data_IF_049113792815
#
_entry.id   IF_049113792815
#
_cell.length_a   1.000
_cell.length_b   1.000
_cell.length_c   1.000
_cell.angle_alpha   90.00
_cell.angle_beta   90.00
_cell.angle_gamma   90.00
#
_symmetry.space_group_name_H-M   'P 1'
#
loop_
_entity.id
_entity.type
_entity.pdbx_description
1 polymer ?
#
# COMPACT_ATOMS: atom_id res chain seq x y z
N UNK A 1 -11.83 15.92 3.05
CA UNK A 1 -10.86 15.05 2.29
C UNK A 1 -10.75 13.33 2.55
N UNK A 2 -10.94 12.75 1.62
CA UNK A 2 -11.01 10.78 1.81
C UNK A 2 -9.73 10.41 2.45
N UNK A 3 -9.81 10.15 3.74
CA UNK A 3 -7.98 9.87 4.23
C UNK A 3 -7.49 8.86 3.63
N UNK A 4 -8.84 7.76 2.04
CA UNK A 4 -7.35 7.15 1.22
C UNK A 4 -7.26 7.95 0.24
N UNK A 5 -7.54 8.68 -0.34
CA UNK A 5 -6.71 9.30 -1.62
C UNK A 5 -5.96 10.06 -0.88
N UNK A 6 -6.04 10.84 0.43
CA UNK A 6 -4.82 11.49 0.61
C UNK A 6 -3.98 10.19 1.05
N UNK A 7 -4.01 8.98 1.46
CA UNK A 7 -2.70 8.56 1.71
C UNK A 7 -2.14 7.68 -0.07
N UNK A 8 -3.04 7.62 -0.62
CA UNK A 8 -2.36 7.13 -2.12
C UNK A 8 -1.58 8.40 -3.48
N UNK A 9 -2.40 9.33 -2.57
CA UNK A 9 -1.59 10.28 -3.24
C UNK A 9 -0.03 10.59 -2.59
N UNK A 10 -0.65 10.82 -1.27
CA UNK A 10 0.65 10.91 -1.06
C UNK A 10 2.27 10.11 -1.60
N UNK A 11 1.96 8.61 -0.99
CA UNK A 11 2.60 7.66 -1.57
C UNK A 11 3.12 7.38 -3.39
N UNK A 12 1.77 7.72 -4.14
CA UNK A 12 2.77 8.24 -5.54
C UNK A 12 3.31 9.59 -5.50
N UNK A 13 3.08 10.28 -5.09
CA UNK A 13 3.97 11.73 -5.49
C UNK A 13 5.29 11.44 -4.40
N UNK A 14 5.72 10.94 -3.85
CA UNK A 14 6.50 10.53 -3.22
C UNK A 14 7.15 9.19 -3.91
N UNK A 15 6.61 8.34 -5.28
CA UNK A 15 7.40 7.08 -5.72
C UNK A 15 7.80 6.24 -4.95
N UNK A 16 6.21 5.96 -4.29
CA UNK A 16 6.68 4.50 -3.39
C UNK A 16 6.00 3.23 -4.50
N UNK A 17 7.03 2.15 -4.44
CA UNK A 17 6.43 0.64 -5.56
C UNK A 17 5.03 0.90 -5.16
N UNK A 18 4.51 0.29 -6.54
CA UNK A 18 3.35 0.56 -7.05
C UNK A 18 2.73 -0.83 -6.22
N UNK A 19 3.80 -2.03 -5.71
CA UNK A 19 3.17 -2.70 -5.26
C UNK A 19 2.77 -2.78 -3.96
N UNK A 20 3.22 -1.51 -3.09
CA UNK A 20 2.95 -1.38 -2.02
C UNK A 20 1.71 -0.52 -1.92
N UNK A 21 1.75 0.14 -2.61
CA UNK A 21 0.39 1.37 -3.31
C UNK A 21 -0.73 0.03 -3.38
N UNK A 22 -0.77 -1.20 -4.25
CA UNK A 22 -1.71 -1.96 -4.21
C UNK A 22 -1.96 -2.48 -3.48
N UNK A 23 -0.93 -3.49 -2.18
CA UNK A 23 -1.10 -3.79 -0.68
C UNK A 23 -2.12 -3.07 -0.37
N UNK A 24 -1.73 -1.54 0.23
CA UNK A 24 -2.58 -0.71 0.96
C UNK A 24 -3.67 -0.55 0.88
N UNK A 25 -3.76 -0.22 -0.47
CA UNK A 25 -5.30 0.02 -1.36
C UNK A 25 -6.16 -1.14 -1.28
N UNK A 26 -6.10 -2.68 -1.39
CA UNK A 26 -6.75 -3.85 -1.46
C UNK A 26 -7.09 -3.90 0.02
N UNK A 27 -6.12 -4.21 1.33
CA UNK A 27 -6.61 -3.68 2.69
C UNK A 27 -6.97 -3.17 3.37
N UNK A 28 -7.03 -1.34 2.74
CA UNK A 28 -8.11 -0.85 3.21
C UNK A 28 -9.71 -0.62 3.13
N UNK A 29 -9.79 -1.89 2.39
CA UNK A 29 -11.18 -2.41 2.40
C UNK A 29 -11.75 -3.62 2.25
N UNK A 30 -10.17 -4.50 3.12
CA UNK A 30 -10.15 -5.84 3.50
C UNK A 30 -10.90 -6.73 2.51
N UNK A 31 -10.10 -6.20 1.39
CA UNK A 31 -10.64 -7.31 0.11
C UNK A 31 -9.57 -8.45 0.10
N UNK A 32 -9.91 -9.96 -0.22
CA UNK A 32 -8.82 -10.89 0.33
C UNK A 32 -7.53 -10.15 -0.39
N UNK A 33 -6.45 -11.22 0.40
CA UNK A 33 -4.82 -10.98 -0.23
C UNK A 33 -5.14 -11.63 -1.84
N UNK A 34 -4.15 -10.75 -2.71
CA UNK A 34 -4.04 -11.78 -3.82
C UNK A 34 -3.60 -13.14 -3.89
N UNK A 35 -3.84 -13.92 -4.82
CA UNK A 35 -2.81 -15.31 -4.51
C UNK A 35 -1.61 -15.48 -4.54
N UNK A 36 -0.58 -16.55 -3.77
CA UNK A 36 0.52 -16.24 -3.37
C UNK A 36 1.22 -16.03 -4.52
N UNK A 37 1.24 -16.63 -5.93
CA UNK A 37 2.26 -16.30 -6.43
C UNK A 37 1.85 -15.11 -7.07
N UNK A 38 1.21 -13.82 -6.50
CA UNK A 38 0.80 -12.90 -7.29
C UNK A 38 0.98 -12.14 -6.37
N UNK A 39 1.77 -12.42 -4.83
CA UNK A 39 2.20 -11.24 -3.90
C UNK A 39 3.37 -11.50 -3.98
N UNK A 40 4.12 -10.09 -3.31
CA UNK A 40 5.75 -10.03 -2.91
C UNK A 40 5.77 -9.11 -1.86
N UNK A 41 7.03 -9.01 -1.37
CA UNK A 41 7.03 -8.36 -0.08
C UNK A 41 7.08 -6.97 0.04
N UNK A 42 6.91 -5.99 -0.75
CA UNK A 42 5.93 -4.94 -0.84
C UNK A 42 4.56 -4.92 -1.12
N UNK A 43 3.71 -5.50 -1.81
CA UNK A 43 2.53 -5.96 -1.86
C UNK A 43 2.24 -6.13 -0.14
N UNK A 44 2.90 -7.07 0.61
CA UNK A 44 2.48 -7.69 1.81
C UNK A 44 2.70 -6.90 2.75
N UNK A 45 3.82 -5.88 2.70
CA UNK A 45 3.79 -4.45 3.75
C UNK A 45 2.61 -3.39 3.42
N UNK A 46 2.68 -3.56 2.05
CA UNK A 46 1.53 -2.38 1.97
C UNK A 46 0.06 -3.08 2.19
N UNK A 47 -0.22 -4.25 2.33
CA UNK A 47 -1.48 -4.56 2.52
C UNK A 47 -1.76 -4.61 4.04
N UNK A 48 -0.85 -4.85 5.17
CA UNK A 48 -0.65 -4.51 6.10
C UNK A 48 -1.12 -3.24 7.04
N UNK A 49 -0.49 -2.70 6.10
CA UNK A 49 -0.76 -1.28 6.56
C UNK A 49 -1.70 -0.91 6.25
N UNK A 50 -2.34 -1.27 4.73
CA UNK A 50 -3.43 -0.91 4.37
C UNK A 50 -5.10 -1.61 5.85
N UNK A 51 -4.90 -2.63 6.09
CA UNK A 51 -5.28 -3.17 7.30
C UNK A 51 -5.83 -2.13 8.37
N UNK A 52 -4.79 -1.48 9.16
CA UNK A 52 -4.39 -0.56 10.01
C UNK A 52 -5.46 0.98 9.07
N UNK A 53 -5.11 1.21 8.35
CA UNK A 53 -5.75 2.77 6.92
C UNK A 53 -4.33 3.34 7.69
N UNK A 54 -3.26 2.53 7.84
CA UNK A 54 -1.76 3.78 8.09
C UNK A 54 -1.46 3.86 6.96
N UNK A 55 -1.09 5.52 6.36
CA UNK A 55 -0.95 6.13 5.31
C UNK A 55 0.71 6.26 5.66
N UNK A 56 1.16 5.77 6.53
CA UNK A 56 2.66 6.23 6.83
C UNK A 56 4.10 4.68 6.56
N UNK A 57 4.91 4.90 6.74
CA UNK A 57 5.79 3.41 6.92
C UNK A 57 6.16 2.98 5.24
N UNK A 58 5.93 3.69 4.62
CA UNK A 58 6.41 3.47 2.73
C UNK A 58 7.80 4.17 2.57
N UNK A 59 8.20 4.76 3.62
CA UNK A 59 9.94 5.62 3.21
C UNK A 59 10.71 4.15 2.58
N UNK A 60 10.92 3.23 3.24
CA UNK A 60 11.09 2.08 2.85
C UNK A 60 10.97 1.47 1.53
N UNK A 61 9.95 1.97 1.00
CA UNK A 61 9.44 1.11 -0.40
C UNK A 61 9.64 2.71 -1.47
N UNK A 62 10.36 3.42 -1.27
CA UNK A 62 10.50 4.50 -2.14
C UNK A 62 11.76 4.27 -3.15
N UNK A 63 10.87 4.22 -4.55
CA UNK A 63 12.15 3.48 -5.61
C UNK A 63 13.19 4.84 -5.68
N UNK A 64 14.01 4.43 -5.90
CA UNK A 64 15.51 4.89 -6.46
C UNK A 64 15.21 5.41 -7.83
#
# INVERSE_FOLDING_TARGET
MNPYYDAITKMEKAGVDPEFISGWASAYYHNPKREEQRVNDAYNAGYEKGLEKDGSGFESWVKK
#
